data_IF_810171942263
#
_entry.id   IF_810171942263
#
_cell.length_a   1.000
_cell.length_b   1.000
_cell.length_c   1.000
_cell.angle_alpha   90.00
_cell.angle_beta   90.00
_cell.angle_gamma   90.00
#
_symmetry.space_group_name_H-M   'P 1'
#
loop_
_entity.id
_entity.type
_entity.pdbx_description
1 polymer ?
#
# COMPACT_ATOMS: atom_id res chain seq x y z
N UNK A 1 -20.81 -6.30 -19.61
CA UNK A 1 -20.18 -7.80 -18.58
C UNK A 1 -19.39 -7.46 -17.61
N UNK A 2 -19.66 -7.86 -16.42
CA UNK A 2 -18.24 -8.06 -15.13
C UNK A 2 -17.11 -8.37 -15.36
N UNK A 3 -15.62 -8.38 -15.71
CA UNK A 3 -15.09 -9.08 -15.84
C UNK A 3 -14.14 -9.10 -14.74
N UNK A 4 -14.53 -8.86 -13.45
CA UNK A 4 -13.98 -9.29 -12.27
C UNK A 4 -14.59 -8.48 -10.97
N UNK A 5 -14.48 -9.31 -9.75
CA UNK A 5 -15.50 -8.93 -8.63
C UNK A 5 -14.27 -8.92 -7.74
N UNK A 6 -13.83 -7.91 -6.94
CA UNK A 6 -13.19 -7.49 -6.05
C UNK A 6 -13.75 -7.05 -4.79
N UNK A 7 -13.82 -8.23 -4.11
CA UNK A 7 -14.48 -8.33 -2.51
C UNK A 7 -13.16 -8.42 -1.55
N UNK A 8 -13.93 -7.81 -0.05
CA UNK A 8 -12.65 -7.82 0.96
C UNK A 8 -13.90 -8.92 2.17
N UNK A 9 -13.24 -9.70 1.85
CA UNK A 9 -13.44 -11.15 3.07
C UNK A 9 -12.71 -11.38 4.29
N UNK A 10 -13.21 -11.50 5.58
CA UNK A 10 -12.75 -11.83 6.64
C UNK A 10 -12.85 -13.30 6.60
N UNK A 11 -11.50 -13.74 6.93
CA UNK A 11 -11.71 -15.00 7.19
C UNK A 11 -11.99 -15.46 8.45
N UNK A 12 -13.27 -16.38 8.68
CA UNK A 12 -13.91 -16.97 9.49
C UNK A 12 -13.44 -17.83 10.22
N UNK A 13 -13.98 -18.58 11.39
CA UNK A 13 -13.42 -19.98 11.99
C UNK A 13 -13.12 -20.93 10.88
N UNK A 14 -12.31 -22.04 11.17
CA UNK A 14 -11.81 -22.61 10.58
C UNK A 14 -11.18 -22.11 9.57
N UNK A 15 -10.52 -21.13 9.38
CA UNK A 15 -9.83 -20.77 7.75
C UNK A 15 -11.24 -20.56 6.39
N UNK A 16 -12.23 -20.55 7.44
CA UNK A 16 -13.59 -20.55 5.58
C UNK A 16 -13.50 -19.00 5.85
N UNK A 17 -13.44 -18.95 4.14
CA UNK A 17 -13.82 -17.32 3.48
C UNK A 17 -14.92 -18.05 2.13
N UNK A 18 -16.15 -16.84 2.78
CA UNK A 18 -17.47 -17.10 2.51
C UNK A 18 -17.46 -15.82 1.46
N UNK A 19 -17.70 -15.92 0.18
CA UNK A 19 -18.00 -14.81 -0.94
C UNK A 19 -19.16 -14.61 -1.83
N UNK A 20 -20.25 -14.12 -0.87
CA UNK A 20 -21.28 -13.93 -1.69
C UNK A 20 -21.46 -13.17 -3.07
N UNK A 21 -21.85 -13.98 -4.07
CA UNK A 21 -21.98 -13.04 -5.45
C UNK A 21 -23.57 -13.12 -5.76
N UNK A 22 -24.10 -11.99 -6.37
CA UNK A 22 -25.95 -12.21 -6.76
C UNK A 22 -25.57 -11.99 -8.42
N UNK A 23 -24.19 -11.77 -9.06
CA UNK A 23 -24.43 -11.39 -10.05
C UNK A 23 -23.96 -12.56 -11.19
N UNK A 24 -23.60 -13.77 -10.74
CA UNK A 24 -22.89 -14.92 -11.39
C UNK A 24 -24.11 -16.04 -11.38
N UNK A 25 -24.69 -16.62 -12.46
CA UNK A 25 -25.50 -17.58 -12.68
C UNK A 25 -25.09 -18.50 -12.30
N UNK A 26 -25.64 -20.43 -11.71
CA UNK A 26 -25.20 -20.99 -12.02
C UNK A 26 -24.64 -21.81 -12.93
N UNK A 27 -23.54 -22.36 -13.10
CA UNK A 27 -22.47 -23.20 -13.51
C UNK A 27 -21.17 -21.56 -14.46
N UNK A 28 -21.32 -21.03 -14.12
CA UNK A 28 -20.51 -19.94 -14.53
C UNK A 28 -19.22 -20.33 -13.95
N UNK A 29 -17.93 -20.97 -14.86
CA UNK A 29 -16.64 -20.79 -14.19
C UNK A 29 -15.75 -19.42 -14.16
N UNK A 30 -15.59 -19.21 -12.72
CA UNK A 30 -14.46 -18.29 -12.28
C UNK A 30 -13.58 -18.30 -11.91
N UNK A 31 -12.52 -17.43 -11.88
CA UNK A 31 -11.09 -17.56 -11.11
C UNK A 31 -11.53 -16.54 -9.67
N UNK A 32 -10.15 -17.59 -8.82
CA UNK A 32 -10.75 -17.05 -7.55
C UNK A 32 -9.16 -16.24 -7.11
N UNK A 33 -9.05 -15.48 -6.77
CA UNK A 33 -7.84 -14.86 -6.35
C UNK A 33 -7.63 -14.36 -4.72
N UNK A 34 -7.19 -15.14 -3.99
CA UNK A 34 -7.16 -14.86 -2.59
C UNK A 34 -6.16 -13.82 -2.59
N UNK A 35 -5.66 -12.67 -2.11
CA UNK A 35 -4.69 -11.85 -1.84
C UNK A 35 -4.42 -11.83 0.02
N UNK A 36 -3.83 -12.02 1.04
CA UNK A 36 -3.59 -11.72 2.39
C UNK A 36 -2.98 -10.43 2.36
N UNK A 37 -4.00 -9.51 2.58
CA UNK A 37 -2.75 -8.31 3.32
C UNK A 37 -2.63 -8.71 4.69
N UNK A 38 -1.26 -8.87 5.32
CA UNK A 38 -1.01 -8.53 6.59
C UNK A 38 -2.05 -7.71 6.84
N UNK A 39 -2.40 -8.12 8.33
CA UNK A 39 -3.11 -7.28 9.26
C UNK A 39 -2.34 -5.97 9.15
N UNK A 40 -2.87 -4.99 8.98
CA UNK A 40 -2.49 -3.71 9.61
C UNK A 40 -1.57 -3.85 10.75
N UNK A 41 -0.11 -3.69 10.89
CA UNK A 41 0.06 -3.87 12.33
C UNK A 41 -0.60 -2.29 12.47
N UNK A 42 -0.76 -2.01 13.76
CA UNK A 42 -1.39 -0.86 14.28
C UNK A 42 -0.30 0.28 14.15
N UNK A 43 -0.32 0.91 13.46
CA UNK A 43 0.53 2.02 13.33
C UNK A 43 0.92 2.23 14.68
N UNK A 44 1.97 2.31 15.54
CA UNK A 44 2.18 2.62 16.46
C UNK A 44 2.38 4.06 17.04
N UNK A 45 1.30 4.48 17.89
CA UNK A 45 1.59 6.15 18.11
C UNK A 45 2.50 6.67 18.84
N UNK A 46 3.78 7.20 18.18
CA UNK A 46 4.21 7.28 19.28
C UNK A 46 4.47 8.88 19.71
N UNK A 47 4.27 9.16 20.81
CA UNK A 47 4.23 10.63 21.73
C UNK A 47 5.70 11.15 21.16
N UNK A 48 6.03 12.74 21.06
CA UNK A 48 7.18 13.39 20.42
C UNK A 48 8.27 12.58 21.18
N UNK A 49 8.53 11.95 22.30
CA UNK A 49 9.61 11.84 22.83
C UNK A 49 9.69 10.36 22.43
N UNK A 50 8.81 9.57 22.18
CA UNK A 50 9.16 8.01 21.86
C UNK A 50 9.69 8.27 20.62
N UNK A 51 9.24 9.15 19.81
CA UNK A 51 9.54 9.35 18.50
C UNK A 51 11.49 9.53 18.35
N UNK A 52 11.33 10.18 19.19
CA UNK A 52 12.67 11.33 19.37
C UNK A 52 13.61 9.89 19.56
N UNK A 53 13.47 9.14 20.39
CA UNK A 53 13.86 8.13 21.07
C UNK A 53 13.79 6.81 20.31
N UNK A 54 13.44 7.05 18.85
CA UNK A 54 12.81 5.49 18.00
C UNK A 54 13.87 5.94 16.89
N UNK A 55 14.32 4.83 16.00
CA UNK A 55 15.23 5.00 15.18
C UNK A 55 14.87 5.34 13.75
N UNK A 56 13.31 6.20 13.91
CA UNK A 56 13.12 6.78 12.58
C UNK A 56 13.74 8.48 12.86
N UNK A 57 13.83 9.00 13.82
CA UNK A 57 14.88 10.43 13.89
C UNK A 57 16.30 10.08 13.80
N UNK A 58 17.02 11.10 12.94
CA UNK A 58 18.20 10.97 12.63
C UNK A 58 18.89 9.82 11.82
N UNK A 59 18.15 9.46 11.25
CA UNK A 59 18.07 7.96 10.27
C UNK A 59 18.85 8.74 8.97
N UNK A 60 18.82 9.89 8.65
CA UNK A 60 19.51 10.53 7.62
C UNK A 60 20.71 11.77 8.27
N UNK A 61 21.13 11.51 9.17
CA UNK A 61 22.29 12.07 10.24
C UNK A 61 23.69 12.07 9.17
N UNK A 62 23.72 10.34 8.99
CA UNK A 62 24.94 10.55 8.13
C UNK A 62 24.75 9.53 7.28
N UNK A 63 24.12 10.12 6.25
CA UNK A 63 24.18 9.78 4.90
C UNK A 63 24.33 11.21 3.69
N UNK A 64 25.93 10.74 3.28
CA UNK A 64 26.88 11.57 2.73
C UNK A 64 25.90 11.49 1.52
N UNK A 65 25.39 10.52 0.79
CA UNK A 65 24.91 10.63 -0.32
C UNK A 65 24.15 10.96 -0.77
N UNK A 66 23.02 11.88 -0.24
CA UNK A 66 22.21 13.18 -0.49
C UNK A 66 23.00 14.56 -0.69
N UNK A 67 22.73 15.14 -1.53
CA UNK A 67 23.38 16.66 -1.92
C UNK A 67 22.37 17.21 -0.95
N UNK A 68 22.65 18.95 -0.82
CA UNK A 68 22.04 19.92 0.27
C UNK A 68 20.24 19.23 0.00
N UNK A 69 20.12 19.60 0.90
CA UNK A 69 18.54 19.25 1.39
C UNK A 69 17.47 19.98 0.36
N UNK A 70 17.77 21.05 0.00
CA UNK A 70 17.27 22.22 -0.91
C UNK A 70 17.25 21.93 -2.77
N UNK A 71 18.18 21.52 -3.17
CA UNK A 71 18.83 20.62 -4.46
C UNK A 71 18.33 19.96 -4.38
N UNK A 72 18.12 18.74 -3.69
CA UNK A 72 18.08 17.03 -3.46
C UNK A 72 16.15 17.56 -3.71
N UNK A 73 15.35 18.29 -3.01
CA UNK A 73 13.80 18.45 -2.67
C UNK A 73 13.21 18.75 -3.96
N UNK A 74 14.58 20.34 -4.79
CA UNK A 74 14.19 20.22 -6.05
C UNK A 74 14.15 19.18 -7.14
N UNK A 75 15.30 18.22 -7.13
CA UNK A 75 15.37 17.24 -7.68
C UNK A 75 14.26 16.57 -7.57
N UNK A 76 13.74 16.23 -6.52
CA UNK A 76 12.77 14.96 -6.41
C UNK A 76 11.17 15.84 -6.83
N UNK A 77 10.91 16.88 -6.94
CA UNK A 77 9.96 17.66 -7.48
C UNK A 77 9.92 17.59 -9.37
N UNK A 78 10.94 17.52 -9.72
CA UNK A 78 11.03 17.57 -11.26
C UNK A 78 10.65 16.29 -11.44
N UNK A 79 11.17 15.19 -10.73
CA UNK A 79 10.99 13.71 -11.10
C UNK A 79 9.64 13.24 -11.43
N UNK A 80 8.66 14.01 -10.11
CA UNK A 80 7.26 13.78 -9.82
C UNK A 80 7.01 14.03 -10.80
N UNK A 81 7.17 15.33 -11.32
CA UNK A 81 6.22 15.89 -12.84
C UNK A 81 6.71 15.33 -13.85
N UNK A 82 7.33 14.36 -13.77
CA UNK A 82 7.59 14.25 -15.21
C UNK A 82 6.86 12.58 -15.41
N UNK A 83 6.23 12.16 -13.97
CA UNK A 83 5.96 10.71 -13.87
C UNK A 83 4.15 10.93 -14.55
N UNK A 84 3.66 12.29 -14.76
CA UNK A 84 2.50 12.31 -14.68
C UNK A 84 2.50 12.53 -16.29
N UNK A 85 3.36 12.56 -17.40
CA UNK A 85 3.35 13.02 -18.38
C UNK A 85 3.51 12.15 -19.51
N UNK A 86 4.01 10.92 -19.17
CA UNK A 86 3.90 9.83 -19.72
C UNK A 86 3.36 8.27 -19.54
N UNK A 87 2.06 8.55 -19.05
CA UNK A 87 0.74 7.48 -19.28
C UNK A 87 0.25 7.23 -20.49
N UNK A 88 0.01 6.63 -21.04
CA UNK A 88 -0.62 6.75 -22.10
C UNK A 88 -2.03 6.41 -21.94
N UNK A 89 -3.01 7.10 -21.94
CA UNK A 89 -4.48 6.82 -22.27
C UNK A 89 -5.36 6.11 -22.73
#
# INVERSE_FOLDING_TARGET
MITGIKQKATVGKNGKIELPTTELPEGTIVEVIVLSSPLSVKKKILTARELLDSSLIGLWEKRDDIPDSLVYARQLREQSQRRDYDSPR
#
